data_IF_640639552060
#
_entry.id   IF_640639552060
#
_cell.length_a   1.000
_cell.length_b   1.000
_cell.length_c   1.000
_cell.angle_alpha   90.00
_cell.angle_beta   90.00
_cell.angle_gamma   90.00
#
_symmetry.space_group_name_H-M   'P 1'
#
loop_
_entity.id
_entity.type
_entity.pdbx_description
1 polymer ?
#
# COMPACT_ATOMS: atom_id res chain seq x y z
N UNK A 1 -0.13 21.13 -64.45
CA UNK A 1 0.54 20.26 -64.28
C UNK A 1 0.24 20.37 -62.80
N UNK A 2 -0.77 19.45 -61.78
CA UNK A 2 -1.06 19.98 -60.40
C UNK A 2 -0.79 18.31 -60.16
N UNK A 3 0.15 18.27 -59.33
CA UNK A 3 0.48 17.60 -58.39
C UNK A 3 -0.53 16.52 -57.16
N UNK A 4 -1.45 15.94 -57.46
CA UNK A 4 -2.02 14.84 -56.53
C UNK A 4 -1.31 14.54 -54.97
N UNK A 5 -1.59 14.69 -53.99
CA UNK A 5 -1.09 14.99 -53.02
C UNK A 5 -1.37 13.66 -52.14
N UNK A 6 -0.82 12.69 -52.21
CA UNK A 6 -1.19 11.73 -51.50
C UNK A 6 -1.42 11.27 -50.04
N UNK A 7 -2.60 11.13 -49.91
CA UNK A 7 -3.06 10.90 -47.99
C UNK A 7 -2.20 9.56 -47.67
N UNK A 8 -1.24 10.43 -46.56
CA UNK A 8 -0.36 9.51 -45.93
C UNK A 8 -1.58 9.14 -44.99
N UNK A 9 -2.48 7.41 -45.24
CA UNK A 9 -2.67 6.49 -44.03
C UNK A 9 -2.52 5.88 -42.88
N UNK A 10 -2.03 6.88 -42.00
CA UNK A 10 -0.98 5.92 -40.88
C UNK A 10 -1.78 5.31 -40.13
N UNK A 11 -1.80 3.58 -40.47
CA UNK A 11 -2.29 2.78 -39.94
C UNK A 11 -1.82 2.43 -38.47
N UNK A 12 -2.74 3.06 -36.92
CA UNK A 12 -2.02 2.54 -35.75
C UNK A 12 -2.42 1.05 -35.69
N UNK A 13 -0.94 0.63 -35.47
CA UNK A 13 -0.79 -0.98 -35.24
C UNK A 13 -1.47 -1.26 -33.94
N UNK A 14 -2.22 -1.78 -33.45
CA UNK A 14 -2.68 -2.55 -32.11
C UNK A 14 -2.23 -3.25 -31.73
N UNK A 15 -1.13 -3.27 -30.98
CA UNK A 15 -0.57 -4.71 -30.50
C UNK A 15 -1.13 -5.47 -29.64
N UNK A 16 -2.52 -5.91 -29.68
CA UNK A 16 -2.92 -7.33 -28.83
C UNK A 16 -3.12 -7.77 -30.20
N UNK A 17 -2.61 -9.40 -29.76
CA UNK A 17 -2.59 -10.85 -30.56
C UNK A 17 -4.09 -11.71 -29.46
N UNK A 18 -5.22 -12.05 -30.11
CA UNK A 18 -6.16 -12.81 -29.22
C UNK A 18 -5.27 -14.38 -28.87
N UNK A 19 -5.36 -14.59 -27.95
CA UNK A 19 -5.09 -15.61 -27.36
C UNK A 19 -5.84 -17.16 -27.98
N UNK A 20 -5.75 -17.90 -29.05
CA UNK A 20 -6.60 -18.41 -29.23
C UNK A 20 -6.66 -20.33 -28.33
N UNK A 21 -7.70 -20.65 -28.57
CA UNK A 21 -7.96 -21.57 -27.62
C UNK A 21 -7.16 -22.95 -27.31
N UNK A 22 -6.44 -22.97 -26.42
CA UNK A 22 -5.42 -24.58 -26.02
C UNK A 22 -6.07 -25.08 -25.07
N UNK A 23 -6.99 -26.53 -25.65
CA UNK A 23 -7.02 -27.54 -25.16
C UNK A 23 -7.26 -27.90 -23.62
N UNK A 24 -8.65 -28.16 -23.23
CA UNK A 24 -8.64 -28.43 -21.77
C UNK A 24 -7.62 -29.58 -21.55
N UNK A 25 -7.40 -28.84 -20.00
CA UNK A 25 -6.43 -29.96 -19.06
C UNK A 25 -7.47 -30.21 -17.53
N UNK A 26 -8.32 -30.75 -17.54
CA UNK A 26 -9.31 -31.12 -16.38
C UNK A 26 -7.93 -31.53 -15.71
N UNK A 27 -7.49 -30.53 -14.75
CA UNK A 27 -6.91 -30.60 -13.15
C UNK A 27 -7.81 -30.02 -12.15
N UNK A 28 -8.46 -31.07 -11.65
CA UNK A 28 -9.63 -30.90 -10.68
C UNK A 28 -8.67 -29.75 -9.63
N UNK A 29 -8.99 -28.40 -9.17
CA UNK A 29 -8.04 -27.90 -8.47
C UNK A 29 -8.83 -28.19 -6.88
N UNK A 30 -8.69 -29.01 -6.09
CA UNK A 30 -9.02 -28.75 -4.69
C UNK A 30 -8.62 -27.28 -4.54
N UNK A 31 -9.62 -26.37 -3.68
CA UNK A 31 -9.84 -25.46 -3.13
C UNK A 31 -8.78 -25.63 -2.23
N UNK A 32 -7.93 -25.09 -2.37
CA UNK A 32 -6.29 -24.87 -1.35
C UNK A 32 -7.28 -23.40 -1.19
N UNK A 33 -7.74 -22.62 0.00
CA UNK A 33 -7.69 -21.38 0.64
C UNK A 33 -6.11 -20.66 0.86
N UNK A 34 -5.80 -20.74 -0.50
CA UNK A 34 -4.53 -19.51 -0.06
C UNK A 34 -4.95 -18.45 0.51
N UNK A 35 -5.71 -18.11 1.15
CA UNK A 35 -5.64 -17.06 2.41
C UNK A 35 -4.52 -16.30 2.12
N UNK A 36 -3.91 -15.59 1.15
CA UNK A 36 -2.76 -14.43 1.75
C UNK A 36 -3.17 -13.66 2.78
N UNK A 37 -2.06 -13.43 3.54
CA UNK A 37 -2.44 -12.52 4.42
C UNK A 37 -2.90 -11.68 4.13
N UNK A 38 -3.92 -10.96 4.59
CA UNK A 38 -4.97 -9.40 4.49
C UNK A 38 -3.72 -9.18 5.45
N UNK A 39 -3.16 -7.91 4.05
CA UNK A 39 -2.66 -6.91 4.83
C UNK A 39 -4.01 -5.68 4.61
N UNK A 40 -4.32 -4.90 5.48
CA UNK A 40 -5.27 -4.19 5.65
C UNK A 40 -5.23 -2.87 4.75
N UNK A 41 -6.20 -1.96 4.43
CA UNK A 41 -5.95 -1.12 3.24
C UNK A 41 -5.41 0.23 3.75
N UNK A 42 -4.90 0.76 2.98
CA UNK A 42 -4.33 2.11 3.28
C UNK A 42 -5.20 3.08 2.51
N UNK A 43 -5.78 4.18 3.07
CA UNK A 43 -6.32 4.90 2.50
C UNK A 43 -5.85 6.25 2.62
N UNK A 44 -6.60 7.41 1.98
CA UNK A 44 -5.75 8.51 2.05
C UNK A 44 -4.01 8.56 2.03
N UNK A 45 -3.62 7.58 1.04
CA UNK A 45 -2.40 7.32 1.24
C UNK A 45 -1.76 8.00 -0.09
N UNK A 46 -0.15 7.87 0.06
CA UNK A 46 0.43 8.17 -1.00
C UNK A 46 2.07 7.22 -1.10
N UNK A 47 2.05 7.01 -2.34
CA UNK A 47 3.49 7.08 -2.42
C UNK A 47 4.32 7.15 -3.39
N UNK A 48 5.56 7.43 -2.29
CA UNK A 48 6.36 8.27 -3.23
C UNK A 48 7.48 7.07 -4.08
N UNK A 49 8.33 7.38 -4.63
CA UNK A 49 9.70 6.19 -5.34
C UNK A 49 10.88 6.69 -5.07
N UNK A 50 11.38 6.01 -4.19
CA UNK A 50 12.97 6.04 -3.73
C UNK A 50 13.86 5.78 -4.84
N UNK A 51 13.36 5.10 -5.93
CA UNK A 51 14.32 5.09 -7.00
C UNK A 51 13.85 5.30 -8.23
N UNK A 52 14.95 5.34 -9.12
CA UNK A 52 14.42 5.70 -10.64
C UNK A 52 13.44 4.98 -10.96
N UNK A 53 13.86 3.53 -10.76
CA UNK A 53 13.35 2.45 -11.58
C UNK A 53 12.00 2.33 -10.59
N UNK A 54 11.64 2.84 -9.61
CA UNK A 54 10.45 2.82 -9.01
C UNK A 54 10.33 1.20 -8.20
N UNK A 55 11.40 0.45 -8.24
CA UNK A 55 11.43 -0.52 -7.59
C UNK A 55 11.37 -0.45 -5.49
N UNK A 56 11.70 0.50 -5.49
CA UNK A 56 11.29 0.45 -3.80
C UNK A 56 10.36 2.34 -3.73
N UNK A 57 9.76 1.54 -2.52
CA UNK A 57 8.89 3.31 -2.26
C UNK A 57 8.87 3.32 -1.15
N UNK A 58 8.26 3.87 -0.93
CA UNK A 58 7.95 5.03 0.86
C UNK A 58 6.42 5.70 0.68
N UNK A 59 5.67 4.65 1.76
CA UNK A 59 3.95 4.85 0.98
C UNK A 59 3.61 5.24 2.83
N UNK A 60 2.76 6.25 2.40
CA UNK A 60 1.97 6.63 4.15
C UNK A 60 0.44 6.93 3.83
N UNK A 61 0.16 6.37 4.58
CA UNK A 61 -1.54 6.08 4.72
C UNK A 61 -2.13 5.70 5.80
N UNK A 62 -3.56 5.92 6.17
CA UNK A 62 -4.16 5.25 7.31
C UNK A 62 -4.52 4.14 7.23
N UNK A 63 -3.78 2.93 7.96
CA UNK A 63 -4.65 1.97 7.76
C UNK A 63 -5.62 1.37 8.42
N UNK A 64 -6.78 0.68 7.44
CA UNK A 64 -8.12 0.25 8.20
C UNK A 64 -7.82 -1.34 8.49
N UNK A 65 -7.74 -1.32 9.91
CA UNK A 65 -7.28 -1.87 11.08
C UNK A 65 -8.39 -1.91 12.54
N UNK A 66 -8.67 -2.69 13.49
CA UNK A 66 -10.09 -2.31 14.25
C UNK A 66 -9.00 -0.50 15.49
N UNK A 67 -7.75 -0.68 15.51
CA UNK A 67 -7.47 0.82 15.54
C UNK A 67 -6.82 1.29 14.25
N UNK A 68 -7.10 2.53 13.74
CA UNK A 68 -7.00 3.50 12.75
C UNK A 68 -5.63 4.28 13.34
N UNK A 69 -4.84 3.73 12.93
CA UNK A 69 -3.49 4.85 12.69
C UNK A 69 -2.55 4.73 11.22
N UNK A 70 -1.93 6.29 11.40
CA UNK A 70 -1.25 6.58 10.40
C UNK A 70 -0.14 5.64 10.14
N UNK A 71 0.25 4.95 8.98
CA UNK A 71 1.85 3.92 9.06
C UNK A 71 2.21 4.47 7.48
N UNK A 72 3.64 4.36 7.81
CA UNK A 72 4.85 4.92 7.21
C UNK A 72 5.22 3.34 6.43
N UNK A 73 5.46 3.17 5.11
CA UNK A 73 6.02 2.26 5.08
C UNK A 73 7.01 1.95 4.23
N UNK A 74 8.48 1.52 4.22
CA UNK A 74 9.10 1.13 3.00
C UNK A 74 8.64 -0.16 2.30
N UNK A 75 8.60 0.29 1.05
CA UNK A 75 8.45 -1.25 0.83
C UNK A 75 9.26 -1.71 -0.57
N UNK A 76 9.26 -2.61 -1.30
CA UNK A 76 9.35 -2.89 -2.59
C UNK A 76 8.44 -3.38 -3.49
N UNK A 77 8.87 -3.79 -4.77
CA UNK A 77 7.65 -4.60 -5.69
C UNK A 77 7.82 -6.02 -5.82
N UNK A 78 8.52 -6.43 -4.77
CA UNK A 78 8.29 -7.80 -4.58
C UNK A 78 7.41 -8.34 -3.38
N UNK A 79 6.42 -7.37 -2.94
CA UNK A 79 6.09 -7.77 -1.44
C UNK A 79 6.71 -7.09 -0.14
N UNK A 80 7.83 -7.16 -0.65
CA UNK A 80 8.83 -6.99 1.01
C UNK A 80 8.60 -5.47 1.66
N UNK A 81 8.24 -5.15 2.45
CA UNK A 81 8.40 -3.99 3.21
C UNK A 81 8.64 -3.75 4.66
N UNK A 82 8.85 -2.72 5.51
CA UNK A 82 9.34 -2.64 6.78
C UNK A 82 8.43 -1.18 6.72
N UNK A 83 7.51 -1.80 7.82
CA UNK A 83 6.48 -1.01 8.29
C UNK A 83 7.30 -0.03 9.51
N UNK A 84 7.46 1.31 9.37
CA UNK A 84 8.02 2.09 10.17
C UNK A 84 6.65 2.83 11.25
N UNK A 85 7.40 2.80 12.42
CA UNK A 85 6.61 3.69 13.56
C UNK A 85 6.98 5.03 13.46
N UNK A 86 5.73 5.96 13.17
CA UNK A 86 6.77 7.57 13.64
C UNK A 86 7.73 7.52 13.87
N UNK A 87 7.92 7.16 15.50
CA UNK A 87 8.94 7.69 16.31
C UNK A 87 10.26 6.81 15.65
N UNK A 88 10.27 5.95 14.94
CA UNK A 88 11.44 5.36 14.38
C UNK A 88 11.96 6.03 13.22
N UNK A 89 10.77 6.37 12.78
CA UNK A 89 10.86 7.87 11.35
C UNK A 89 11.61 8.84 11.79
N UNK A 90 11.33 9.39 12.68
CA UNK A 90 11.60 10.96 13.59
C UNK A 90 12.76 10.85 14.10
N UNK A 91 13.25 9.82 14.57
CA UNK A 91 14.80 9.07 14.99
C UNK A 91 15.62 8.76 13.88
N UNK A 92 14.86 8.47 12.86
CA UNK A 92 16.38 7.92 11.58
C UNK A 92 16.36 9.13 11.23
N UNK A 93 15.40 10.30 10.92
CA UNK A 93 15.96 11.74 9.90
C UNK A 93 16.41 12.80 11.47
N UNK A 94 16.27 12.46 12.39
CA UNK A 94 17.02 13.12 13.59
C UNK A 94 18.35 12.87 13.51
N UNK A 95 18.64 11.61 13.64
CA UNK A 95 20.30 10.89 13.16
C UNK A 95 20.84 10.87 11.99
N UNK A 96 20.16 11.88 10.99
CA UNK A 96 20.98 11.77 9.36
C UNK A 96 22.00 11.85 9.09
N UNK A 97 22.54 12.81 9.90
CA UNK A 97 24.37 13.01 9.87
C UNK A 97 24.63 12.10 10.27
N UNK A 98 24.71 10.76 11.13
CA UNK A 98 25.02 10.04 12.19
C UNK A 98 24.79 8.67 11.09
N UNK A 99 23.83 8.52 10.23
CA UNK A 99 23.70 7.56 9.76
C UNK A 99 24.50 7.85 8.23
N UNK A 100 24.21 8.88 7.79
CA UNK A 100 25.45 9.02 6.82
C UNK A 100 26.60 8.69 6.59
N UNK A 101 27.51 9.55 7.71
CA UNK A 101 28.85 8.99 8.02
C UNK A 101 29.24 7.50 8.54
N UNK A 102 28.22 6.92 9.14
CA UNK A 102 28.05 5.41 9.01
C UNK A 102 28.20 4.66 8.40
N UNK A 103 27.32 5.19 6.99
CA UNK A 103 27.53 4.30 5.47
C UNK A 103 28.61 5.00 5.03
N UNK A 104 29.18 5.29 4.68
CA UNK A 104 30.79 6.09 4.49
C UNK A 104 31.88 5.12 5.06
N UNK A 105 32.00 5.05 6.56
CA UNK A 105 33.42 4.67 6.62
C UNK A 105 32.96 3.04 7.24
N UNK A 106 31.91 2.38 6.46
CA UNK A 106 32.10 0.80 6.35
C UNK A 106 32.66 -0.21 7.56
N UNK A 107 31.65 0.51 8.75
CA UNK A 107 31.72 -0.19 10.43
C UNK A 107 31.52 -1.51 10.04
N UNK A 108 32.10 -2.67 11.42
CA UNK A 108 31.67 -3.92 11.48
C UNK A 108 30.41 -4.18 12.22
N UNK A 109 30.13 -3.03 12.71
CA UNK A 109 28.71 -3.54 13.83
C UNK A 109 27.80 -2.80 13.28
N UNK A 110 26.39 -3.45 13.61
CA UNK A 110 25.52 -2.77 13.53
C UNK A 110 25.00 -1.17 14.09
N UNK A 111 24.45 -0.68 13.64
CA UNK A 111 24.09 1.01 14.04
C UNK A 111 22.79 0.40 14.16
N UNK A 112 22.37 1.24 15.62
CA UNK A 112 21.09 0.92 16.62
C UNK A 112 20.10 2.52 16.39
N UNK A 113 18.85 2.27 15.85
CA UNK A 113 17.65 3.63 15.98
C UNK A 113 16.59 2.75 16.56
N UNK A 114 16.99 2.86 18.10
CA UNK A 114 15.33 2.18 19.05
C UNK A 114 15.63 0.95 18.57
N UNK A 115 14.65 -0.02 18.05
CA UNK A 115 14.52 -1.63 17.66
C UNK A 115 14.92 -1.23 16.36
N UNK A 116 15.55 -0.28 15.38
CA UNK A 116 16.18 -0.46 14.03
C UNK A 116 17.94 -0.34 14.39
N UNK A 117 18.06 -1.76 13.31
CA UNK A 117 19.47 -1.96 12.91
C UNK A 117 19.33 -1.62 11.52
N UNK A 118 20.69 -0.80 11.32
CA UNK A 118 21.33 -0.42 10.47
C UNK A 118 22.92 -1.00 10.32
N UNK A 119 22.68 -1.97 9.17
CA UNK A 119 24.05 -2.99 8.81
C UNK A 119 24.76 -2.53 7.16
N UNK A 120 25.76 -2.10 7.62
CA UNK A 120 26.52 -1.98 5.89
C UNK A 120 27.13 -2.92 5.82
N UNK A 121 26.76 -3.49 4.41
CA UNK A 121 27.53 -4.68 4.02
C UNK A 121 27.73 -4.98 2.31
N UNK A 122 29.03 -5.29 2.05
CA UNK A 122 29.26 -5.41 0.28
C UNK A 122 28.88 -6.79 -0.23
N UNK A 123 28.18 -5.87 -1.07
CA UNK A 123 27.53 -7.14 -2.63
C UNK A 123 28.21 -6.87 -3.44
N UNK A 124 28.53 -7.97 -4.19
CA UNK A 124 29.40 -7.72 -6.04
C UNK A 124 30.50 -6.43 -5.91
N UNK A 125 30.62 -5.69 -4.85
CA UNK A 125 31.49 -4.39 -5.02
C UNK A 125 31.03 -3.60 -4.73
N UNK A 126 29.56 -3.37 -4.46
CA UNK A 126 28.81 -1.96 -3.88
C UNK A 126 28.38 -2.42 -2.58
N UNK A 127 28.29 -1.11 -1.91
CA UNK A 127 27.93 -1.30 -0.38
C UNK A 127 26.52 -1.36 -0.46
N UNK A 128 25.70 -2.39 0.42
CA UNK A 128 24.14 -2.48 0.09
C UNK A 128 24.30 -2.35 2.04
N UNK A 129 22.61 -1.64 2.10
CA UNK A 129 22.41 -1.14 3.62
C UNK A 129 21.60 -1.87 3.78
N UNK A 130 21.28 -2.79 5.03
CA UNK A 130 20.83 -3.35 5.79
C UNK A 130 19.68 -3.11 6.70
N UNK A 131 18.54 -2.64 6.34
CA UNK A 131 17.70 -2.20 7.58
C UNK A 131 16.75 -3.36 8.22
N UNK A 132 17.14 -3.39 9.60
CA UNK A 132 15.93 -4.31 10.24
C UNK A 132 15.21 -4.10 11.26
N UNK A 133 13.76 -4.12 11.02
CA UNK A 133 12.82 -3.76 12.38
C UNK A 133 11.89 -5.16 12.43
N UNK A 134 11.40 -5.21 14.00
CA UNK A 134 10.72 -6.77 13.99
C UNK A 134 11.09 -7.41 13.25
N UNK A 135 12.09 -8.67 13.30
CA UNK A 135 12.57 -9.75 11.66
C UNK A 135 12.30 -9.53 10.90
N UNK A 136 12.06 -8.28 10.50
CA UNK A 136 12.08 -7.67 8.59
C UNK A 136 12.97 -7.26 7.93
N UNK A 137 13.89 -7.01 7.15
CA UNK A 137 14.76 -6.58 6.81
C UNK A 137 14.79 -6.15 5.23
N UNK A 138 15.02 -4.82 5.19
CA UNK A 138 14.76 -4.26 3.87
C UNK A 138 16.65 -4.24 3.46
N UNK A 139 17.00 -4.37 1.96
CA UNK A 139 18.01 -3.74 1.67
C UNK A 139 18.03 -2.65 0.56
N UNK A 140 18.55 -1.52 0.62
CA UNK A 140 18.98 -0.41 0.10
C UNK A 140 20.51 0.12 -0.42
N UNK A 141 20.46 0.61 -1.35
CA UNK A 141 21.65 1.46 -2.19
C UNK A 141 21.00 2.80 -1.13
N UNK A 142 22.89 3.19 -0.84
CA UNK A 142 22.99 4.62 -0.41
C UNK A 142 22.07 5.74 -0.89
N UNK A 143 22.22 5.85 -2.25
CA UNK A 143 21.80 6.74 -2.88
C UNK A 143 20.07 6.59 -2.80
N UNK A 144 19.51 5.38 -2.55
CA UNK A 144 17.96 5.40 -2.19
C UNK A 144 17.75 5.59 -0.64
N UNK A 145 18.67 5.66 0.14
CA UNK A 145 18.47 6.25 2.02
C UNK A 145 19.04 7.82 1.34
N UNK A 146 19.47 8.23 0.31
CA UNK A 146 20.01 9.65 0.41
C UNK A 146 18.26 9.89 -0.20
N UNK A 147 17.52 9.56 -1.57
CA UNK A 147 16.29 10.10 -1.88
C UNK A 147 15.27 9.74 -0.31
N UNK A 148 15.13 8.71 0.30
CA UNK A 148 13.99 8.81 1.66
C UNK A 148 14.60 9.90 2.17
N UNK A 149 15.80 10.77 2.59
CA UNK A 149 15.61 11.44 3.66
C UNK A 149 15.37 12.75 2.80
N UNK A 150 15.37 12.42 1.50
CA UNK A 150 14.58 14.02 1.02
C UNK A 150 13.50 13.96 1.39
N UNK A 151 12.42 12.98 1.27
CA UNK A 151 10.96 13.26 1.58
C UNK A 151 10.71 13.55 3.20
N UNK A 152 11.73 13.87 3.84
CA UNK A 152 11.56 14.34 5.56
C UNK A 152 10.53 14.98 5.95
N UNK A 153 10.11 16.30 4.96
CA UNK A 153 9.06 17.42 5.31
C UNK A 153 8.10 16.70 4.98
N UNK A 154 7.77 15.68 3.32
CA UNK A 154 6.82 15.94 2.50
C UNK A 154 6.15 14.84 3.65
N UNK A 155 6.76 13.48 4.48
CA UNK A 155 6.29 12.65 5.28
C UNK A 155 5.82 13.21 6.60
N UNK A 156 6.57 14.10 7.03
CA UNK A 156 5.82 14.86 8.26
C UNK A 156 4.59 15.86 7.79
N UNK A 157 4.76 16.52 6.84
CA UNK A 157 3.45 17.09 6.81
C UNK A 157 2.10 15.96 6.70
N UNK A 158 2.71 14.91 5.57
CA UNK A 158 1.49 13.94 5.50
C UNK A 158 1.22 13.06 6.58
N UNK A 159 2.42 13.01 7.68
CA UNK A 159 1.34 12.63 8.99
C UNK A 159 0.75 13.61 9.67
N UNK A 160 0.99 14.91 10.04
CA UNK A 160 0.46 15.49 10.61
C UNK A 160 -1.10 15.75 10.15
N UNK A 161 -1.37 15.71 8.44
CA UNK A 161 -2.83 15.77 8.19
C UNK A 161 -3.45 14.53 8.08
N UNK A 162 -2.84 13.46 7.66
CA UNK A 162 -3.72 11.87 8.15
C UNK A 162 -3.61 11.61 9.28
N UNK A 163 -2.76 11.91 10.38
CA UNK A 163 -3.09 11.91 11.84
C UNK A 163 -4.22 12.84 12.46
N UNK A 164 -4.95 14.14 11.94
CA UNK A 164 -5.89 15.16 12.02
C UNK A 164 -7.32 14.36 11.37
N UNK A 165 -7.14 13.43 10.38
CA UNK A 165 -8.17 12.89 9.79
C UNK A 165 -8.47 11.76 10.24
N UNK A 166 -7.47 11.05 11.06
CA UNK A 166 -8.16 10.04 11.71
C UNK A 166 -9.36 9.43 12.19
N UNK A 167 -10.03 10.28 13.45
CA UNK A 167 -11.03 10.42 13.67
C UNK A 167 -12.27 10.41 12.55
N UNK A 168 -12.08 11.12 11.57
CA UNK A 168 -13.09 11.21 10.66
C UNK A 168 -12.83 10.08 9.88
N UNK A 169 -12.18 9.60 9.36
CA UNK A 169 -11.93 7.94 8.97
C UNK A 169 -12.66 6.89 9.61
N UNK A 170 -12.53 7.07 11.12
CA UNK A 170 -12.83 6.13 11.64
C UNK A 170 -14.33 6.28 12.23
N UNK A 171 -15.28 7.50 12.06
CA UNK A 171 -16.27 7.46 12.24
C UNK A 171 -17.68 7.14 10.97
N UNK A 172 -16.83 7.35 9.88
CA UNK A 172 -17.10 7.05 8.60
C UNK A 172 -17.17 5.07 8.37
N UNK A 173 -15.73 4.85 8.95
CA UNK A 173 -15.87 3.50 8.70
C UNK A 173 -17.23 2.85 10.16
N UNK A 174 -17.21 3.29 10.91
CA UNK A 174 -18.36 2.96 11.85
C UNK A 174 -19.54 2.54 11.45
N UNK A 175 -20.20 4.15 10.71
CA UNK A 175 -21.55 4.08 9.85
C UNK A 175 -21.41 3.03 9.50
N UNK A 176 -20.48 2.84 7.92
CA UNK A 176 -20.68 1.79 7.14
C UNK A 176 -20.63 0.72 7.93
N UNK A 177 -19.58 0.35 8.92
CA UNK A 177 -20.44 -0.65 9.62
C UNK A 177 -21.47 -1.45 9.63
N UNK A 178 -22.55 -0.12 10.69
CA UNK A 178 -23.70 0.14 11.31
C UNK A 178 -24.85 0.02 9.78
N UNK A 179 -24.34 0.12 8.83
CA UNK A 179 -25.22 0.04 7.99
C UNK A 179 -25.31 -1.25 6.96
N UNK A 180 -24.53 -2.17 7.31
CA UNK A 180 -23.58 -3.26 6.34
C UNK A 180 -24.86 -4.15 7.35
N UNK A 181 -24.28 -4.13 9.02
CA UNK A 181 -25.04 -4.90 10.04
C UNK A 181 -27.09 -4.28 9.51
N UNK A 182 -27.54 -3.28 9.35
CA UNK A 182 -29.02 -3.03 9.32
C UNK A 182 -29.57 -3.61 8.09
N UNK A 183 -28.66 -4.26 6.98
CA UNK A 183 -29.01 -4.93 6.03
C UNK A 183 -28.72 -6.14 5.85
N UNK A 184 -28.59 -7.10 7.19
CA UNK A 184 -28.23 -8.23 6.95
C UNK A 184 -27.14 -9.27 6.19
N UNK A 185 -26.41 -7.95 5.68
CA UNK A 185 -25.02 -8.91 5.24
C UNK A 185 -24.10 -10.01 5.48
N UNK A 186 -24.61 -10.07 7.22
CA UNK A 186 -24.01 -11.72 7.51
C UNK A 186 -25.26 -12.82 7.51
N UNK A 187 -26.67 -12.44 6.63
CA UNK A 187 -27.54 -13.63 6.87
C UNK A 187 -27.39 -13.67 5.41
N UNK A 188 -26.81 -12.84 4.27
CA UNK A 188 -26.70 -12.78 3.02
C UNK A 188 -25.65 -13.90 3.15
N UNK A 189 -24.14 -13.54 3.87
CA UNK A 189 -22.85 -14.60 3.70
C UNK A 189 -23.20 -15.48 4.10
N UNK A 190 -24.19 -16.00 5.22
CA UNK A 190 -24.44 -17.48 5.88
C UNK A 190 -25.41 -18.09 5.06
N UNK A 191 -26.52 -17.72 4.42
CA UNK A 191 -26.91 -18.58 3.33
C UNK A 191 -26.28 -19.17 1.80
N UNK A 192 -25.60 -18.01 1.87
CA UNK A 192 -24.73 -17.99 0.37
C UNK A 192 -23.41 -18.88 0.45
N UNK A 193 -23.01 -18.87 1.85
CA UNK A 193 -21.13 -18.76 2.00
C UNK A 193 -20.18 -18.01 1.06
N UNK A 194 -20.70 -16.87 0.49
CA UNK A 194 -20.35 -16.17 -0.49
C UNK A 194 -20.45 -14.43 0.09
N UNK A 195 -19.40 -13.97 0.01
CA UNK A 195 -19.72 -12.17 0.38
C UNK A 195 -20.09 -11.55 -0.77
N UNK A 196 -21.36 -11.33 -1.33
CA UNK A 196 -21.40 -10.41 -2.39
C UNK A 196 -20.87 -8.62 -2.16
N UNK A 197 -19.43 -8.67 -2.59
CA UNK A 197 -19.51 -7.32 -2.62
C UNK A 197 -19.53 -6.05 -3.27
N UNK A 198 -20.75 -6.56 -4.54
CA UNK A 198 -21.45 -5.25 -5.31
C UNK A 198 -22.94 -5.08 -4.46
N UNK A 199 -23.24 -6.33 -3.88
CA UNK A 199 -24.28 -5.89 -2.45
C UNK A 199 -24.06 -4.99 -1.77
N UNK A 200 -22.92 -5.32 -0.74
CA UNK A 200 -22.59 -4.79 0.38
C UNK A 200 -21.91 -3.18 -0.26
N UNK A 201 -21.43 -2.44 -1.16
CA UNK A 201 -20.82 -1.26 -2.02
C UNK A 201 -21.92 -0.64 -2.33
N UNK A 202 -23.44 -1.65 -3.19
CA UNK A 202 -24.57 -1.49 -3.46
C UNK A 202 -25.47 -0.56 -2.15
N UNK A 203 -25.09 -1.18 -1.28
CA UNK A 203 -26.26 -0.81 0.14
C UNK A 203 -25.59 0.38 0.67
N UNK A 204 -24.00 0.62 0.68
CA UNK A 204 -23.43 1.77 1.73
C UNK A 204 -23.85 2.98 0.67
N UNK A 205 -23.44 2.77 -0.77
CA UNK A 205 -23.79 4.53 -1.60
C UNK A 205 -25.00 4.82 -1.72
N UNK A 206 -26.17 3.69 -1.70
CA UNK A 206 -27.31 4.12 -1.40
C UNK A 206 -27.31 4.78 0.03
N UNK A 207 -27.22 4.64 0.70
CA UNK A 207 -27.34 5.53 2.22
C UNK A 207 -27.24 6.39 2.36
N UNK A 208 -27.82 7.05 3.06
CA UNK A 208 -27.87 8.92 3.60
C UNK A 208 -26.38 9.72 3.89
N UNK A 209 -25.87 8.37 4.43
CA UNK A 209 -24.18 8.54 5.16
C UNK A 209 -23.16 8.69 4.04
N UNK A 210 -23.37 8.03 2.91
CA UNK A 210 -22.66 8.30 2.16
C UNK A 210 -22.42 9.13 1.61
N UNK A 211 -21.66 10.49 0.75
CA UNK A 211 -21.31 11.65 0.29
C UNK A 211 -19.93 11.14 -0.86
N UNK A 212 -21.12 11.13 -1.62
CA UNK A 212 -19.53 10.66 -2.70
C UNK A 212 -18.60 12.22 -3.41
N UNK A 213 -18.74 13.31 -2.78
CA UNK A 213 -17.59 14.54 -2.92
C UNK A 213 -16.54 14.14 -1.79
N UNK A 214 -16.99 13.54 -0.31
CA UNK A 214 -15.98 13.02 0.26
C UNK A 214 -14.82 11.89 -0.37
N UNK A 215 -13.92 12.54 0.03
CA UNK A 215 -12.56 11.81 -0.62
C UNK A 215 -12.02 10.90 0.71
N UNK A 216 -12.79 10.90 1.63
CA UNK A 216 -12.43 9.65 3.09
C UNK A 216 -13.81 8.59 2.35
N UNK A 217 -15.14 9.04 2.10
CA UNK A 217 -15.88 7.54 2.23
C UNK A 217 -16.00 7.06 1.12
N UNK A 218 -15.26 8.10 -0.62
CA UNK A 218 -15.23 7.17 -2.17
C UNK A 218 -13.56 6.21 -1.65
N UNK A 219 -12.99 6.71 -1.06
CA UNK A 219 -11.95 5.64 -0.59
C UNK A 219 -12.20 5.05 0.33
N UNK A 220 -12.57 4.60 1.49
CA UNK A 220 -13.34 3.64 2.38
C UNK A 220 -14.34 2.75 1.51
N UNK A 221 -14.45 3.05 0.89
CA UNK A 221 -16.02 1.80 -0.45
C UNK A 221 -14.84 1.29 -1.35
N UNK A 222 -13.70 2.31 -2.04
CA UNK A 222 -13.19 1.50 -3.15
C UNK A 222 -12.04 0.66 -2.65
N UNK A 223 -11.23 1.41 -1.57
CA UNK A 223 -10.02 0.42 -1.57
C UNK A 223 -10.47 -0.43 0.13
N UNK A 224 -10.95 0.06 0.99
CA UNK A 224 -11.28 -0.66 2.48
C UNK A 224 -12.75 -1.68 2.53
N UNK A 225 -13.59 -1.89 1.60
CA UNK A 225 -14.54 -2.51 1.58
C UNK A 225 -14.95 -3.44 1.96
N UNK A 226 -13.87 -4.63 1.88
CA UNK A 226 -12.89 -5.91 2.42
C UNK A 226 -13.04 -5.67 3.90
N UNK A 227 -12.28 -4.89 4.78
CA UNK A 227 -11.38 -4.81 5.78
C UNK A 227 -12.89 -4.04 6.31
N UNK A 228 -13.80 -3.47 6.10
CA UNK A 228 -15.24 -3.13 6.44
C UNK A 228 -16.32 -4.30 6.90
N UNK A 229 -16.46 -5.07 5.47
CA UNK A 229 -17.31 -6.20 5.81
C UNK A 229 -16.30 -7.45 6.84
N UNK A 230 -15.30 -7.87 6.59
CA UNK A 230 -14.21 -8.15 7.62
C UNK A 230 -14.76 -7.83 9.01
N UNK A 231 -14.65 -6.63 8.95
CA UNK A 231 -14.67 -6.40 10.76
C UNK A 231 -16.34 -6.60 11.35
N UNK A 232 -17.67 -6.64 10.06
CA UNK A 232 -18.60 -7.12 10.31
C UNK A 232 -19.18 -8.70 10.39
N UNK A 233 -18.17 -9.20 9.89
CA UNK A 233 -18.38 -10.76 9.90
C UNK A 233 -17.56 -11.85 11.10
N UNK A 234 -16.40 -10.99 11.28
CA UNK A 234 -15.47 -11.56 12.10
C UNK A 234 -16.26 -10.81 14.19
N UNK A 235 -17.27 -9.76 14.13
CA UNK A 235 -18.10 -9.91 15.27
C UNK A 235 -19.53 -10.26 15.30
#
# INVERSE_FOLDING_TARGET
MYTIGAEVKTKRANYYLPIEQASQCKKKCESVSTEKPHIPARILGRRYMVTTTSYKYLEIGISVEPAYYVEIVLGDNRCNHLILPNEIWKEIIHRRAHIERYVESSHSSPLWIRDLSVECRMMHGDTIIKLTLFNKSMYLKPETLNNLFNLEQCIDHMYSWLYENTHLVNTKFQKFVSILQQNDIICVWYESKTTDWCYAAKVIRESDDFDSESLVDSELLACALKDIVHYVLDK
#
